data_IF_109093169975
#
_entry.id   IF_109093169975
#
_cell.length_a   1.000
_cell.length_b   1.000
_cell.length_c   1.000
_cell.angle_alpha   90.00
_cell.angle_beta   90.00
_cell.angle_gamma   90.00
#
_symmetry.space_group_name_H-M   'P 1'
#
loop_
_entity.id
_entity.type
_entity.pdbx_description
1 polymer ?
2 polymer ?
3 polymer ?
4 non-polymer ?
5 water ?
#
# COMPACT_ATOMS: atom_id res chain seq x y z
N UNK A 5 -16.04 9.43 -35.10
CA UNK A 5 -16.37 9.24 -33.70
C UNK A 5 -15.77 10.31 -32.81
N UNK A 6 -16.62 11.06 -32.11
CA UNK A 6 -16.16 12.15 -31.25
C UNK A 6 -15.50 11.64 -29.97
N UNK A 7 -14.65 12.47 -29.37
CA UNK A 7 -13.81 12.02 -28.26
C UNK A 7 -14.06 12.85 -27.01
N UNK A 8 -14.50 12.20 -25.92
CA UNK A 8 -14.81 12.93 -24.69
C UNK A 8 -13.70 12.75 -23.66
N UNK A 9 -12.96 13.81 -23.41
CA UNK A 9 -11.87 13.76 -22.42
C UNK A 9 -12.40 14.03 -21.02
N UNK A 10 -13.32 14.98 -20.91
CA UNK A 10 -13.91 15.28 -19.62
C UNK A 10 -15.18 16.09 -19.76
N UNK A 11 -15.82 16.39 -18.62
CA UNK A 11 -16.98 17.29 -18.53
C UNK A 11 -16.76 18.57 -19.34
N UNK A 12 -17.59 18.77 -20.36
CA UNK A 12 -17.50 19.94 -21.24
C UNK A 12 -16.27 19.96 -22.14
N UNK A 13 -15.57 18.83 -22.22
CA UNK A 13 -14.34 18.72 -23.01
C UNK A 13 -14.45 17.52 -23.97
N UNK A 14 -15.38 17.63 -24.92
CA UNK A 14 -15.58 16.63 -25.96
C UNK A 14 -15.23 17.24 -27.31
N UNK A 15 -14.55 16.46 -28.16
CA UNK A 15 -13.99 16.99 -29.40
C UNK A 15 -14.39 16.17 -30.61
N UNK A 16 -14.60 16.82 -31.75
CA UNK A 16 -14.80 16.11 -33.01
C UNK A 16 -13.52 15.40 -33.43
N UNK B 1 -0.93 0.42 -25.93
CA UNK B 1 -0.57 1.41 -26.95
C UNK B 1 0.41 2.43 -26.39
N UNK B 2 -0.07 3.24 -25.46
CA UNK B 2 0.74 4.28 -24.88
C UNK B 2 1.51 3.73 -23.69
N UNK B 3 2.75 4.18 -23.53
CA UNK B 3 3.47 3.91 -22.29
C UNK B 3 3.81 5.23 -21.64
N UNK B 4 3.57 5.31 -20.32
CA UNK B 4 3.84 6.49 -19.51
C UNK B 4 4.97 6.21 -18.52
N UNK B 5 6.08 6.94 -18.65
CA UNK B 5 7.25 6.72 -17.80
C UNK B 5 7.50 7.91 -16.90
N UNK B 6 7.53 7.68 -15.58
CA UNK B 6 7.65 8.79 -14.63
C UNK B 6 9.05 8.96 -14.08
N UNK B 7 9.39 10.20 -13.71
CA UNK B 7 10.68 10.51 -13.07
C UNK B 7 10.88 9.71 -11.77
N UNK B 8 12.06 9.82 -11.17
CA UNK B 8 12.42 9.01 -10.00
C UNK B 8 12.05 9.60 -8.65
N UNK B 9 12.25 8.80 -7.59
CA UNK B 9 11.81 9.16 -6.24
C UNK B 9 12.41 10.47 -5.72
N UNK B 10 11.65 11.15 -4.89
CA UNK B 10 12.05 12.48 -4.41
C UNK B 10 11.97 12.59 -2.88
N UNK B 11 12.98 13.20 -2.26
CA UNK B 11 12.92 13.45 -0.83
C UNK B 11 13.08 14.95 -0.57
N UNK B 12 12.11 15.55 0.11
CA UNK B 12 12.10 17.02 0.26
C UNK B 12 11.85 17.42 1.70
N UNK B 13 12.33 18.60 2.06
CA UNK B 13 12.04 19.19 3.36
C UNK B 13 10.76 20.01 3.28
N UNK B 14 10.02 20.09 4.39
CA UNK B 14 8.81 20.92 4.43
C UNK B 14 9.09 22.31 3.89
N UNK B 15 8.18 22.82 3.07
CA UNK B 15 8.30 24.17 2.56
C UNK B 15 8.93 24.22 1.19
N UNK B 16 9.58 23.12 0.80
CA UNK B 16 10.22 23.00 -0.50
C UNK B 16 9.17 22.74 -1.58
N UNK B 17 9.62 22.72 -2.84
CA UNK B 17 8.79 22.37 -3.99
C UNK B 17 9.38 21.19 -4.71
N UNK B 18 8.55 20.45 -5.43
CA UNK B 18 9.04 19.31 -6.20
C UNK B 18 8.38 19.35 -7.57
N UNK B 19 9.10 18.96 -8.60
CA UNK B 19 8.52 18.91 -9.94
C UNK B 19 8.65 17.52 -10.52
N UNK B 20 7.52 16.85 -10.75
CA UNK B 20 7.49 15.50 -11.27
C UNK B 20 7.24 15.50 -12.77
N UNK B 21 7.70 14.47 -13.48
CA UNK B 21 7.42 14.39 -14.91
C UNK B 21 6.87 13.03 -15.35
N UNK B 22 6.20 13.07 -16.49
CA UNK B 22 5.49 11.95 -17.06
C UNK B 22 5.73 12.03 -18.56
N UNK B 23 6.54 11.14 -19.12
CA UNK B 23 6.77 11.17 -20.55
C UNK B 23 5.95 10.11 -21.27
N UNK B 24 5.18 10.54 -22.26
CA UNK B 24 4.35 9.62 -23.03
C UNK B 24 5.07 9.17 -24.30
N UNK B 25 4.98 7.89 -24.60
CA UNK B 25 5.51 7.38 -25.85
C UNK B 25 4.59 6.28 -26.38
N UNK B 26 4.88 5.82 -27.59
CA UNK B 26 4.03 4.82 -28.23
C UNK B 26 3.22 5.48 -29.33
N UNK B 27 1.91 5.20 -29.35
CA UNK B 27 1.07 5.76 -30.38
C UNK B 27 0.74 7.22 -30.10
N UNK B 28 0.39 7.94 -31.15
CA UNK B 28 0.09 9.36 -31.07
C UNK B 28 -1.40 9.61 -31.16
N UNK B 29 -1.92 10.47 -30.26
CA UNK B 29 -3.31 10.88 -30.33
C UNK B 29 -3.37 12.40 -30.40
N UNK B 30 -4.21 12.91 -31.30
CA UNK B 30 -4.34 14.34 -31.50
C UNK B 30 -5.07 14.99 -30.32
N UNK B 31 -5.86 14.20 -29.61
CA UNK B 31 -6.60 14.71 -28.47
C UNK B 31 -6.48 13.76 -27.27
N UNK B 32 -6.04 14.30 -26.14
CA UNK B 32 -5.81 13.50 -24.94
C UNK B 32 -5.74 14.41 -23.74
N UNK B 33 -5.83 13.85 -22.54
CA UNK B 33 -5.63 14.61 -21.31
C UNK B 33 -4.78 13.78 -20.36
N UNK B 34 -3.95 14.45 -19.57
CA UNK B 34 -3.11 13.80 -18.57
C UNK B 34 -3.53 14.29 -17.20
N UNK B 35 -3.75 13.37 -16.27
CA UNK B 35 -4.11 13.75 -14.91
C UNK B 35 -3.04 13.26 -13.97
N UNK B 36 -3.02 13.83 -12.77
CA UNK B 36 -2.18 13.33 -11.71
C UNK B 36 -3.07 12.84 -10.59
N UNK B 37 -2.69 11.71 -10.01
CA UNK B 37 -3.48 11.05 -8.98
C UNK B 37 -2.51 10.65 -7.88
N UNK B 38 -2.83 10.99 -6.63
CA UNK B 38 -1.92 10.58 -5.56
C UNK B 38 -2.54 9.63 -4.55
N UNK B 39 -1.66 8.95 -3.83
CA UNK B 39 -2.07 7.93 -2.88
C UNK B 39 -1.13 7.93 -1.69
N UNK B 40 -1.63 8.42 -0.55
CA UNK B 40 -0.85 8.44 0.68
C UNK B 40 -0.67 7.00 1.15
N UNK B 41 0.41 6.70 1.91
CA UNK B 41 0.66 5.29 2.26
C UNK B 41 -0.54 4.63 2.93
N UNK B 42 -0.93 3.47 2.41
CA UNK B 42 -2.08 2.77 2.94
C UNK B 42 -3.46 3.39 2.69
N UNK B 43 -3.54 4.47 1.92
CA UNK B 43 -4.82 5.14 1.71
C UNK B 43 -5.35 5.00 0.28
N UNK B 44 -6.43 5.72 0.00
CA UNK B 44 -7.12 5.60 -1.27
C UNK B 44 -6.54 6.52 -2.34
N UNK B 45 -7.17 6.55 -3.50
CA UNK B 45 -6.72 7.40 -4.61
C UNK B 45 -7.36 8.80 -4.57
N UNK B 46 -6.58 9.80 -4.97
CA UNK B 46 -7.04 11.18 -4.94
C UNK B 46 -6.64 11.91 -6.23
N UNK B 47 -7.64 12.38 -6.99
CA UNK B 47 -7.35 13.11 -8.22
C UNK B 47 -6.87 14.54 -7.89
N UNK B 48 -5.78 14.97 -8.52
CA UNK B 48 -5.16 16.25 -8.16
C UNK B 48 -5.33 17.35 -9.20
N UNK B 49 -5.64 16.96 -10.43
CA UNK B 49 -5.68 17.94 -11.50
C UNK B 49 -5.30 17.28 -12.80
N UNK B 50 -5.54 17.98 -13.90
CA UNK B 50 -5.22 17.45 -15.21
C UNK B 50 -5.00 18.54 -16.23
N UNK B 51 -4.44 18.17 -17.36
CA UNK B 51 -4.24 19.11 -18.45
C UNK B 51 -4.65 18.46 -19.78
N UNK B 52 -5.15 19.27 -20.70
CA UNK B 52 -5.44 18.84 -22.08
C UNK B 52 -4.57 19.71 -22.98
N UNK B 53 -3.32 19.27 -23.22
CA UNK B 53 -2.36 20.13 -23.91
C UNK B 53 -2.83 20.66 -25.27
N UNK B 54 -3.44 19.79 -26.13
CA UNK B 54 -3.83 20.36 -27.43
C UNK B 54 -4.84 21.52 -27.35
N UNK B 55 -5.64 21.56 -26.29
CA UNK B 55 -6.70 22.55 -26.16
C UNK B 55 -6.28 23.74 -25.28
N UNK B 56 -5.18 23.57 -24.56
CA UNK B 56 -4.73 24.58 -23.61
C UNK B 56 -5.62 24.70 -22.38
N UNK B 57 -6.22 23.58 -21.98
CA UNK B 57 -7.16 23.59 -20.87
C UNK B 57 -6.58 22.86 -19.65
N UNK B 58 -6.87 23.34 -18.45
CA UNK B 58 -6.43 22.67 -17.23
C UNK B 58 -7.57 22.62 -16.22
N UNK B 59 -7.51 21.66 -15.31
CA UNK B 59 -8.48 21.58 -14.24
C UNK B 59 -7.77 21.26 -12.95
N UNK B 60 -8.09 22.02 -11.90
CA UNK B 60 -7.45 21.82 -10.62
C UNK B 60 -8.47 21.57 -9.53
N UNK B 61 -8.00 21.06 -8.39
CA UNK B 61 -8.82 20.81 -7.22
C UNK B 61 -8.66 21.91 -6.19
N UNK B 62 -9.75 22.49 -5.72
CA UNK B 62 -9.67 23.64 -4.83
C UNK B 62 -8.86 23.36 -3.54
N UNK B 63 -9.01 22.16 -2.98
CA UNK B 63 -8.36 21.77 -1.73
C UNK B 63 -6.85 22.05 -1.73
N UNK B 64 -6.25 21.97 -2.91
CA UNK B 64 -4.80 22.15 -3.02
C UNK B 64 -4.42 23.63 -3.06
N UNK B 65 -5.40 24.51 -2.92
CA UNK B 65 -5.22 25.97 -2.79
C UNK B 65 -4.21 26.61 -3.76
N UNK B 66 -4.19 26.11 -5.00
CA UNK B 66 -3.27 26.64 -6.01
C UNK B 66 -1.82 26.18 -5.91
N UNK B 67 -1.53 25.21 -5.03
CA UNK B 67 -0.17 24.69 -4.86
C UNK B 67 0.28 23.77 -6.00
N UNK B 68 -0.66 23.29 -6.80
CA UNK B 68 -0.33 22.43 -7.93
C UNK B 68 -0.34 23.23 -9.24
N UNK B 69 0.69 23.03 -10.05
CA UNK B 69 0.76 23.61 -11.38
C UNK B 69 1.10 22.48 -12.34
N UNK B 70 0.26 22.26 -13.34
CA UNK B 70 0.55 21.23 -14.33
C UNK B 70 0.90 21.93 -15.65
N UNK B 71 1.97 21.46 -16.31
CA UNK B 71 2.43 22.05 -17.57
C UNK B 71 2.72 20.91 -18.56
N UNK B 72 2.78 21.22 -19.84
CA UNK B 72 3.14 20.21 -20.83
C UNK B 72 4.20 20.76 -21.81
N UNK B 73 5.14 19.90 -22.19
CA UNK B 73 6.09 20.22 -23.23
C UNK B 73 5.74 19.37 -24.46
N UNK B 74 5.10 20.01 -25.44
CA UNK B 74 4.68 19.31 -26.65
C UNK B 74 5.84 18.63 -27.36
N UNK B 75 6.97 19.33 -27.45
CA UNK B 75 8.14 18.82 -28.16
C UNK B 75 8.57 17.46 -27.65
N UNK B 76 8.79 17.34 -26.34
CA UNK B 76 9.26 16.09 -25.75
C UNK B 76 8.12 15.18 -25.29
N UNK B 77 6.89 15.57 -25.62
CA UNK B 77 5.69 14.87 -25.17
C UNK B 77 5.75 14.52 -23.67
N UNK B 78 6.09 15.51 -22.86
CA UNK B 78 6.23 15.30 -21.43
C UNK B 78 5.27 16.22 -20.68
N UNK B 79 4.71 15.75 -19.58
CA UNK B 79 3.83 16.55 -18.75
C UNK B 79 4.49 16.64 -17.38
N UNK B 80 4.36 17.79 -16.75
CA UNK B 80 4.98 18.03 -15.45
C UNK B 80 3.93 18.41 -14.43
N UNK B 81 4.15 18.03 -13.18
CA UNK B 81 3.36 18.57 -12.07
C UNK B 81 4.31 19.15 -11.03
N UNK B 82 4.12 20.42 -10.70
CA UNK B 82 4.92 21.05 -9.64
C UNK B 82 4.04 21.30 -8.44
N UNK B 83 4.48 20.80 -7.28
CA UNK B 83 3.72 20.95 -6.05
C UNK B 83 4.54 21.79 -5.10
N UNK B 84 3.97 22.92 -4.68
CA UNK B 84 4.72 23.86 -3.87
C UNK B 84 4.31 23.82 -2.39
N UNK B 85 5.13 24.45 -1.55
CA UNK B 85 4.90 24.54 -0.12
C UNK B 85 4.59 23.19 0.49
N UNK B 86 5.48 22.24 0.24
CA UNK B 86 5.26 20.86 0.68
C UNK B 86 5.17 20.77 2.19
N UNK B 87 4.32 19.85 2.66
CA UNK B 87 4.30 19.47 4.07
C UNK B 87 4.35 17.95 4.17
N UNK B 88 4.48 17.45 5.39
CA UNK B 88 4.60 16.01 5.62
C UNK B 88 3.38 15.26 5.06
N UNK B 89 2.27 15.96 4.94
CA UNK B 89 1.01 15.37 4.48
C UNK B 89 0.95 15.20 2.96
N UNK B 90 1.96 15.71 2.25
CA UNK B 90 2.07 15.51 0.82
C UNK B 90 2.90 14.24 0.52
N UNK B 91 3.37 13.56 1.55
CA UNK B 91 4.07 12.30 1.35
C UNK B 91 3.12 11.30 0.75
N UNK B 92 3.48 10.74 -0.40
CA UNK B 92 2.57 9.88 -1.17
C UNK B 92 3.25 9.34 -2.42
N UNK B 93 2.63 8.34 -3.03
CA UNK B 93 2.98 7.92 -4.38
C UNK B 93 2.11 8.73 -5.36
N UNK B 94 2.76 9.31 -6.36
CA UNK B 94 2.08 10.13 -7.36
C UNK B 94 2.08 9.40 -8.71
N UNK B 95 0.89 9.22 -9.29
CA UNK B 95 0.75 8.60 -10.59
C UNK B 95 0.32 9.62 -11.63
N UNK B 96 0.78 9.46 -12.87
CA UNK B 96 0.17 10.19 -13.97
C UNK B 96 -0.64 9.16 -14.76
N UNK B 97 -1.70 9.61 -15.43
CA UNK B 97 -2.56 8.69 -16.20
C UNK B 97 -3.13 9.44 -17.37
N UNK B 98 -3.38 8.74 -18.48
CA UNK B 98 -3.83 9.41 -19.69
C UNK B 98 -5.25 8.98 -20.10
N UNK B 99 -6.03 9.97 -20.58
CA UNK B 99 -7.37 9.75 -21.13
C UNK B 99 -7.33 10.03 -22.62
N UNK B 100 -7.84 9.09 -23.42
CA UNK B 100 -7.93 9.30 -24.87
C UNK B 100 -9.31 8.98 -25.47
N UNK B 101 -10.37 9.14 -24.69
CA UNK B 101 -11.72 8.90 -25.19
C UNK B 101 -12.52 7.90 -24.38
N UNK B 102 -11.82 7.15 -23.54
CA UNK B 102 -12.44 6.17 -22.64
C UNK B 102 -12.23 6.64 -21.20
N UNK B 103 -11.67 5.82 -20.32
CA UNK B 103 -11.27 6.27 -18.99
C UNK B 103 -9.77 6.56 -18.89
N UNK B 104 -9.20 6.38 -17.69
CA UNK B 104 -7.73 6.45 -17.56
C UNK B 104 -7.18 5.14 -18.07
N UNK B 105 -6.91 5.09 -19.37
CA UNK B 105 -6.54 3.83 -20.02
C UNK B 105 -5.12 3.38 -19.66
N UNK B 106 -4.22 4.32 -19.42
CA UNK B 106 -2.83 3.97 -19.17
C UNK B 106 -2.31 4.79 -18.02
N UNK B 107 -1.49 4.16 -17.18
CA UNK B 107 -0.96 4.76 -15.97
C UNK B 107 0.55 4.65 -15.90
N UNK B 108 1.18 5.64 -15.28
CA UNK B 108 2.60 5.58 -15.01
C UNK B 108 2.87 4.63 -13.85
N UNK B 109 4.15 4.37 -13.60
CA UNK B 109 4.54 3.41 -12.56
C UNK B 109 4.49 3.99 -11.15
N UNK B 110 4.29 5.29 -11.05
CA UNK B 110 4.25 5.96 -9.77
C UNK B 110 5.61 6.50 -9.35
N UNK B 111 5.61 7.52 -8.50
CA UNK B 111 6.84 8.05 -7.93
C UNK B 111 6.62 8.43 -6.47
N UNK B 112 7.47 7.95 -5.59
CA UNK B 112 7.32 8.21 -4.17
C UNK B 112 7.93 9.57 -3.87
N UNK B 113 7.14 10.45 -3.26
CA UNK B 113 7.65 11.72 -2.77
C UNK B 113 7.52 11.68 -1.27
N UNK B 114 8.68 11.78 -0.59
CA UNK B 114 8.72 11.80 0.86
C UNK B 114 9.03 13.22 1.35
N UNK B 115 8.17 13.76 2.21
CA UNK B 115 8.38 15.11 2.72
C UNK B 115 8.58 15.00 4.23
N UNK B 116 9.78 15.35 4.69
CA UNK B 116 10.09 15.20 6.10
C UNK B 116 11.26 16.08 6.48
N UNK B 117 11.30 16.46 7.76
CA UNK B 117 12.43 17.22 8.27
C UNK B 117 13.58 16.28 8.67
N UNK B 118 13.34 14.96 8.62
CA UNK B 118 14.38 13.99 8.89
C UNK B 118 15.54 14.07 7.91
N UNK B 119 16.70 13.60 8.36
CA UNK B 119 17.89 13.48 7.51
C UNK B 119 18.16 12.02 7.17
N UNK B 120 18.87 11.81 6.05
CA UNK B 120 19.26 10.45 5.62
C UNK B 120 19.98 9.74 6.74
N UNK B 121 19.55 8.53 7.04
CA UNK B 121 20.09 7.75 8.15
C UNK B 121 19.95 6.27 7.84
N UNK B 122 21.05 5.53 7.99
CA UNK B 122 21.00 4.10 7.79
C UNK B 122 20.45 3.34 8.99
N UNK B 123 19.85 2.18 8.74
CA UNK B 123 19.17 1.44 9.81
C UNK B 123 20.09 0.73 10.77
N UNK B 124 19.61 0.56 12.00
CA UNK B 124 20.18 -0.41 12.94
C UNK B 124 19.50 -1.75 12.66
N UNK B 125 20.23 -2.84 12.85
CA UNK B 125 19.67 -4.14 12.52
C UNK B 125 19.92 -5.00 13.74
N UNK B 126 18.83 -5.49 14.33
CA UNK B 126 18.86 -6.29 15.55
C UNK B 126 18.26 -7.68 15.32
N UNK B 127 18.90 -8.71 15.88
CA UNK B 127 18.36 -10.06 15.77
C UNK B 127 17.09 -10.26 16.57
N UNK B 128 16.16 -10.99 15.97
CA UNK B 128 14.98 -11.51 16.65
C UNK B 128 15.19 -13.01 16.82
N UNK B 129 15.63 -13.40 18.01
CA UNK B 129 16.04 -14.78 18.24
C UNK B 129 14.94 -15.64 18.87
N UNK B 130 14.80 -16.89 18.39
CA UNK B 130 13.83 -17.88 18.88
C UNK B 130 14.17 -18.42 20.26
N UNK B 139 8.19 -26.21 14.26
CA UNK B 139 8.47 -24.95 13.56
C UNK B 139 8.93 -23.84 14.51
N UNK B 140 10.03 -23.19 14.14
CA UNK B 140 10.58 -22.06 14.91
C UNK B 140 10.53 -20.80 14.06
N UNK B 141 10.43 -19.65 14.69
CA UNK B 141 10.49 -18.38 13.97
C UNK B 141 11.73 -17.60 14.38
N UNK B 142 12.30 -16.86 13.45
CA UNK B 142 13.38 -15.94 13.77
C UNK B 142 13.32 -14.79 12.79
N UNK B 143 14.13 -13.75 13.03
CA UNK B 143 14.00 -12.61 12.17
C UNK B 143 14.98 -11.51 12.48
N UNK B 144 14.77 -10.38 11.82
CA UNK B 144 15.62 -9.20 12.00
C UNK B 144 14.76 -7.94 12.09
N UNK B 145 15.09 -7.09 13.05
CA UNK B 145 14.41 -5.81 13.24
C UNK B 145 15.29 -4.73 12.63
N UNK B 146 14.75 -4.01 11.65
CA UNK B 146 15.47 -3.04 10.85
C UNK B 146 14.90 -1.67 11.20
N UNK B 147 15.64 -0.90 11.97
CA UNK B 147 15.02 0.16 12.76
C UNK B 147 15.76 1.49 12.58
N UNK B 148 14.97 2.57 12.57
CA UNK B 148 15.48 3.94 12.64
C UNK B 148 16.23 4.34 11.40
N UNK B 149 15.59 4.17 10.25
CA UNK B 149 16.21 4.59 9.00
C UNK B 149 15.33 5.64 8.31
N UNK B 150 15.94 6.33 7.34
CA UNK B 150 15.24 7.32 6.54
C UNK B 150 16.03 7.62 5.27
N UNK B 151 15.35 7.72 4.11
CA UNK B 151 13.94 7.50 3.83
C UNK B 151 13.67 6.04 3.47
N UNK B 152 12.46 5.75 3.00
CA UNK B 152 12.21 4.47 2.35
C UNK B 152 13.01 4.43 1.06
N UNK B 153 13.35 3.22 0.57
CA UNK B 153 13.07 1.88 1.11
C UNK B 153 14.30 1.14 1.57
N UNK B 154 14.12 0.03 2.28
CA UNK B 154 15.23 -0.92 2.51
C UNK B 154 14.92 -2.22 1.80
N UNK B 155 15.95 -3.05 1.60
CA UNK B 155 15.71 -4.41 1.11
C UNK B 155 16.24 -5.40 2.13
N UNK B 156 15.54 -6.52 2.30
CA UNK B 156 16.04 -7.57 3.20
C UNK B 156 16.04 -8.90 2.49
N UNK B 157 17.15 -9.62 2.61
CA UNK B 157 17.17 -10.99 2.14
C UNK B 157 17.75 -11.88 3.22
N UNK B 158 17.60 -13.19 3.05
CA UNK B 158 18.09 -14.16 4.03
C UNK B 158 19.09 -15.07 3.37
N UNK B 159 20.18 -15.35 4.09
CA UNK B 159 21.27 -16.19 3.61
C UNK B 159 21.68 -15.87 2.18
N UNK B 160 21.93 -14.59 1.93
CA UNK B 160 22.38 -14.10 0.63
C UNK B 160 21.40 -14.49 -0.48
N UNK B 161 20.12 -14.50 -0.13
CA UNK B 161 19.06 -14.75 -1.10
C UNK B 161 18.75 -16.21 -1.35
N UNK B 162 19.44 -17.11 -0.67
CA UNK B 162 19.19 -18.52 -0.90
C UNK B 162 18.05 -19.03 -0.02
N UNK B 163 17.65 -18.25 0.99
CA UNK B 163 16.54 -18.66 1.84
C UNK B 163 15.32 -17.77 1.55
N UNK B 164 14.30 -18.32 0.90
CA UNK B 164 13.12 -17.54 0.53
C UNK B 164 11.83 -18.15 1.05
N UNK B 165 11.81 -19.47 1.17
CA UNK B 165 10.64 -20.18 1.69
C UNK B 165 10.35 -19.77 3.14
N UNK B 166 9.09 -19.44 3.41
CA UNK B 166 8.67 -19.07 4.75
C UNK B 166 9.07 -17.69 5.24
N UNK B 167 9.63 -16.86 4.36
CA UNK B 167 10.05 -15.50 4.74
C UNK B 167 8.89 -14.50 4.61
N UNK B 168 8.73 -13.64 5.61
CA UNK B 168 7.81 -12.51 5.50
C UNK B 168 8.51 -11.22 5.88
N UNK B 169 8.53 -10.25 4.97
CA UNK B 169 9.10 -8.94 5.30
C UNK B 169 7.94 -7.95 5.35
N UNK B 170 7.78 -7.30 6.49
CA UNK B 170 6.60 -6.48 6.74
C UNK B 170 6.75 -5.11 6.12
N UNK B 171 5.63 -4.51 5.75
CA UNK B 171 5.74 -3.12 5.33
C UNK B 171 6.25 -2.25 6.48
N UNK B 172 7.01 -1.22 6.15
CA UNK B 172 7.57 -0.36 7.17
C UNK B 172 6.48 0.46 7.85
N UNK B 173 6.71 0.83 9.10
CA UNK B 173 5.87 1.81 9.77
C UNK B 173 6.68 3.08 10.00
N UNK B 174 6.00 4.22 10.00
CA UNK B 174 6.64 5.47 10.33
C UNK B 174 6.51 5.66 11.83
N UNK B 175 7.64 5.78 12.52
CA UNK B 175 7.63 5.96 13.96
C UNK B 175 7.39 7.43 14.28
N UNK B 176 6.93 7.71 15.49
CA UNK B 176 6.66 9.09 15.88
C UNK B 176 7.95 9.93 15.89
N UNK B 177 9.11 9.26 15.88
CA UNK B 177 10.39 9.94 15.79
C UNK B 177 10.70 10.48 14.39
N UNK B 178 9.90 10.10 13.40
CA UNK B 178 10.15 10.47 12.03
C UNK B 178 10.95 9.44 11.25
N UNK B 179 11.43 8.40 11.93
CA UNK B 179 12.19 7.33 11.28
C UNK B 179 11.36 6.06 11.04
N UNK B 180 11.76 5.26 10.06
CA UNK B 180 11.02 4.07 9.65
C UNK B 180 11.56 2.86 10.39
N UNK B 181 10.73 1.81 10.48
CA UNK B 181 11.10 0.56 11.11
C UNK B 181 10.33 -0.57 10.43
N UNK B 182 10.97 -1.73 10.29
CA UNK B 182 10.27 -2.94 9.86
C UNK B 182 10.96 -4.17 10.43
N UNK B 183 10.27 -5.31 10.35
CA UNK B 183 10.85 -6.58 10.70
C UNK B 183 10.74 -7.50 9.48
N UNK B 184 11.72 -8.40 9.34
CA UNK B 184 11.61 -9.52 8.40
C UNK B 184 11.72 -10.79 9.23
N UNK B 185 10.86 -11.76 8.97
CA UNK B 185 10.88 -12.97 9.78
C UNK B 185 10.91 -14.17 8.85
N UNK B 186 11.31 -15.31 9.39
CA UNK B 186 11.28 -16.53 8.59
C UNK B 186 10.96 -17.67 9.53
N UNK B 187 10.20 -18.65 9.08
CA UNK B 187 9.94 -19.83 9.91
C UNK B 187 10.73 -20.98 9.32
N UNK B 188 11.32 -21.81 10.18
CA UNK B 188 12.21 -22.90 9.76
C UNK B 188 11.97 -24.11 10.63
N UNK B 189 12.33 -25.31 10.12
CA UNK B 189 12.26 -26.52 10.96
C UNK B 189 13.02 -26.35 12.26
N UNK B 190 12.37 -26.65 13.38
CA UNK B 190 13.00 -26.49 14.69
C UNK B 190 14.33 -27.25 14.80
N UNK B 191 14.39 -28.42 14.17
CA UNK B 191 15.59 -29.27 14.27
C UNK B 191 16.78 -28.66 13.54
N UNK B 192 16.52 -27.73 12.63
CA UNK B 192 17.56 -27.14 11.79
C UNK B 192 18.33 -26.01 12.48
N UNK B 193 17.81 -25.53 13.59
CA UNK B 193 18.53 -24.52 14.38
C UNK B 193 19.82 -25.13 14.92
N UNK B 194 20.94 -24.45 14.69
CA UNK B 194 22.21 -24.96 15.18
C UNK B 194 22.88 -25.93 14.22
N UNK B 195 22.12 -26.46 13.26
CA UNK B 195 22.68 -27.25 12.18
C UNK B 195 22.78 -26.36 10.94
N UNK B 196 22.05 -25.26 10.96
CA UNK B 196 22.04 -24.31 9.86
C UNK B 196 22.29 -22.93 10.43
N UNK B 197 22.92 -22.06 9.62
CA UNK B 197 23.14 -20.67 10.03
C UNK B 197 22.13 -19.76 9.34
N UNK B 198 21.70 -18.72 10.03
CA UNK B 198 20.72 -17.78 9.47
C UNK B 198 21.24 -16.36 9.59
N UNK B 199 21.34 -15.70 8.44
CA UNK B 199 21.88 -14.35 8.38
C UNK B 199 20.92 -13.47 7.61
N UNK B 200 20.59 -12.30 8.14
CA UNK B 200 19.80 -11.39 7.30
C UNK B 200 20.71 -10.34 6.67
N UNK B 201 20.43 -10.04 5.41
CA UNK B 201 21.19 -9.09 4.60
C UNK B 201 20.34 -7.86 4.31
N UNK B 202 20.76 -6.72 4.85
CA UNK B 202 19.97 -5.50 4.78
C UNK B 202 20.70 -4.47 3.95
N UNK B 203 20.00 -3.92 2.97
CA UNK B 203 20.52 -2.83 2.15
C UNK B 203 19.67 -1.61 2.34
N UNK B 204 20.31 -0.46 2.45
CA UNK B 204 19.58 0.80 2.43
C UNK B 204 20.33 1.73 1.50
N UNK B 205 19.92 1.76 0.23
CA UNK B 205 20.71 2.47 -0.77
C UNK B 205 20.80 3.98 -0.49
N UNK B 206 19.74 4.63 0.04
CA UNK B 206 19.94 6.08 0.24
C UNK B 206 21.08 6.48 1.18
N UNK B 207 21.43 5.62 2.15
CA UNK B 207 22.52 5.91 3.07
C UNK B 207 23.77 5.10 2.79
N UNK B 208 23.79 4.39 1.66
CA UNK B 208 24.93 3.55 1.29
C UNK B 208 25.21 2.50 2.35
N UNK B 209 24.15 1.96 2.96
CA UNK B 209 24.27 0.97 4.02
C UNK B 209 24.16 -0.47 3.50
N UNK B 210 25.07 -1.33 3.95
CA UNK B 210 24.94 -2.80 3.76
C UNK B 210 25.33 -3.45 5.06
N UNK B 211 24.39 -4.16 5.68
CA UNK B 211 24.63 -4.79 6.97
C UNK B 211 24.21 -6.26 6.91
N UNK B 212 25.04 -7.15 7.45
CA UNK B 212 24.65 -8.55 7.63
C UNK B 212 24.59 -8.81 9.12
N UNK B 213 23.58 -9.54 9.57
CA UNK B 213 23.50 -9.89 10.98
C UNK B 213 23.16 -11.38 11.14
N UNK B 214 23.95 -12.10 11.93
CA UNK B 214 23.67 -13.50 12.14
C UNK B 214 22.61 -13.61 13.25
N UNK B 215 21.69 -14.55 13.12
CA UNK B 215 20.60 -14.65 14.09
C UNK B 215 20.72 -15.99 14.79
N UNK B 216 20.94 -15.92 16.09
CA UNK B 216 21.27 -17.11 16.90
C UNK B 216 20.40 -17.27 18.13
N UNK B 217 20.26 -18.52 18.57
CA UNK B 217 19.66 -18.80 19.88
C UNK B 217 20.62 -18.31 20.96
N UNK B 218 20.12 -17.45 21.84
CA UNK B 218 20.91 -16.89 22.93
C UNK B 218 21.04 -17.85 24.11
N UNK C 1 -16.86 17.29 -4.71
CA UNK C 1 -18.25 17.58 -4.39
C UNK C 1 -19.17 16.36 -4.55
N UNK C 2 -19.06 15.60 -5.64
CA UNK C 2 -19.84 14.39 -5.71
C UNK C 2 -19.20 13.35 -4.82
N UNK C 3 -19.97 12.79 -3.90
CA UNK C 3 -19.43 11.81 -2.95
C UNK C 3 -19.69 10.40 -3.48
N UNK C 4 -18.63 9.59 -3.48
CA UNK C 4 -18.72 8.22 -3.96
C UNK C 4 -18.55 7.25 -2.79
N UNK C 5 -19.49 6.34 -2.61
CA UNK C 5 -19.33 5.35 -1.54
C UNK C 5 -19.32 3.95 -2.13
N UNK C 6 -18.71 3.01 -1.42
CA UNK C 6 -18.63 1.65 -1.91
C UNK C 6 -18.99 0.65 -0.84
N UNK C 7 -19.41 -0.53 -1.27
CA UNK C 7 -19.80 -1.56 -0.31
C UNK C 7 -19.52 -2.92 -0.94
N UNK C 8 -19.02 -3.88 -0.15
CA UNK C 8 -18.59 -3.73 1.25
C UNK C 8 -17.18 -3.13 1.34
N UNK C 9 -16.59 -3.08 2.53
CA UNK C 9 -15.19 -2.68 2.68
C UNK C 9 -14.26 -3.78 2.17
N UNK C 10 -14.60 -5.01 2.53
CA UNK C 10 -13.79 -6.16 2.19
C UNK C 10 -14.70 -7.30 1.73
N UNK C 11 -14.27 -8.01 0.70
CA UNK C 11 -15.08 -9.06 0.09
C UNK C 11 -14.24 -10.29 -0.17
N UNK C 12 -14.31 -11.28 0.73
CA UNK C 12 -13.68 -12.59 0.46
C UNK C 12 -14.49 -13.39 -0.56
N UNK C 13 -13.80 -14.00 -1.52
CA UNK C 13 -14.46 -14.83 -2.54
C UNK C 13 -13.75 -16.17 -2.62
N UNK C 14 -14.50 -17.29 -2.68
CA UNK C 14 -13.86 -18.60 -2.89
C UNK C 14 -13.46 -18.76 -4.37
N UNK C 15 -12.43 -19.59 -4.64
CA UNK C 15 -11.96 -19.69 -6.03
C UNK C 15 -13.04 -20.12 -7.04
N UNK C 16 -13.19 -19.36 -8.13
CA UNK C 16 -14.12 -19.69 -9.19
C UNK C 16 -15.53 -19.17 -8.97
N UNK C 17 -15.78 -18.58 -7.80
CA UNK C 17 -17.09 -17.99 -7.56
C UNK C 17 -17.16 -16.53 -8.04
N UNK C 18 -18.29 -15.87 -7.77
CA UNK C 18 -18.51 -14.53 -8.31
C UNK C 18 -18.41 -13.44 -7.24
N UNK C 19 -17.68 -12.39 -7.55
CA UNK C 19 -17.63 -11.23 -6.68
C UNK C 19 -18.57 -10.16 -7.21
N UNK C 20 -19.29 -9.51 -6.31
CA UNK C 20 -20.16 -8.42 -6.67
C UNK C 20 -19.87 -7.27 -5.71
N UNK C 21 -19.44 -6.14 -6.25
CA UNK C 21 -19.18 -5.01 -5.37
C UNK C 21 -20.02 -3.84 -5.84
N UNK C 22 -20.43 -2.98 -4.90
CA UNK C 22 -21.28 -1.85 -5.28
C UNK C 22 -20.64 -0.49 -5.07
N UNK C 23 -21.18 0.49 -5.77
CA UNK C 23 -20.75 1.88 -5.73
C UNK C 23 -22.00 2.76 -5.78
N UNK C 24 -22.01 3.83 -5.01
CA UNK C 24 -23.11 4.76 -5.06
C UNK C 24 -22.56 6.17 -5.19
N UNK C 25 -23.18 6.95 -6.07
CA UNK C 25 -22.85 8.37 -6.20
C UNK C 25 -23.94 9.22 -5.58
N UNK C 26 -23.55 10.38 -5.02
CA UNK C 26 -24.49 11.26 -4.37
C UNK C 26 -25.34 12.06 -5.37
N UNK C 27 -24.92 12.06 -6.64
CA UNK C 27 -25.70 12.67 -7.73
C UNK C 27 -25.73 11.75 -8.94
N UNK C 28 -26.70 11.98 -9.83
CA UNK C 28 -26.76 11.26 -11.08
C UNK C 28 -25.48 11.41 -11.91
N UNK C 29 -24.97 10.31 -12.45
CA UNK C 29 -23.80 10.36 -13.33
C UNK C 29 -24.21 10.26 -14.79
N UNK C 30 -25.50 10.42 -15.05
CA UNK C 30 -26.02 10.43 -16.43
C UNK C 30 -25.81 11.78 -17.07
N UNK C 31 -25.17 11.79 -18.23
CA UNK C 31 -25.15 13.00 -19.07
C UNK C 31 -26.32 12.88 -20.05
N UNK C 32 -27.41 13.59 -19.77
CA UNK C 32 -28.63 13.33 -20.54
C UNK C 32 -28.55 13.82 -21.97
N UNK C 33 -27.48 14.55 -22.28
CA UNK C 33 -27.34 15.08 -23.63
C UNK C 33 -26.61 14.10 -24.56
N UNK C 34 -25.55 13.45 -24.09
CA UNK C 34 -24.92 12.46 -24.97
C UNK C 34 -25.37 11.04 -24.63
N UNK C 35 -26.12 10.90 -23.53
CA UNK C 35 -26.75 9.63 -23.18
C UNK C 35 -25.89 8.62 -22.46
N UNK C 36 -24.66 9.00 -22.15
CA UNK C 36 -23.74 8.11 -21.44
C UNK C 36 -23.75 8.39 -19.95
N UNK C 37 -23.30 7.40 -19.20
CA UNK C 37 -23.19 7.48 -17.76
C UNK C 37 -21.70 7.39 -17.38
N UNK C 38 -21.16 8.43 -16.77
CA UNK C 38 -19.70 8.52 -16.65
C UNK C 38 -19.19 8.00 -15.30
N UNK C 39 -19.11 6.68 -15.24
CA UNK C 39 -18.70 5.97 -14.04
C UNK C 39 -17.62 4.98 -14.49
N UNK C 40 -16.46 5.04 -13.83
CA UNK C 40 -15.34 4.17 -14.21
C UNK C 40 -14.95 3.26 -13.03
N UNK C 41 -14.42 2.08 -13.35
CA UNK C 41 -13.88 1.16 -12.34
C UNK C 41 -12.40 0.85 -12.59
N UNK C 42 -11.60 0.83 -11.51
CA UNK C 42 -10.16 0.59 -11.59
C UNK C 42 -9.77 -0.48 -10.59
N UNK C 43 -8.77 -1.26 -10.95
CA UNK C 43 -8.18 -2.24 -10.04
C UNK C 43 -6.75 -1.84 -9.71
N UNK C 44 -6.42 -1.89 -8.43
CA UNK C 44 -5.03 -1.79 -8.03
C UNK C 44 -4.61 -3.07 -7.33
N UNK C 45 -3.80 -3.89 -8.02
CA UNK C 45 -3.23 -5.08 -7.43
C UNK C 45 -2.18 -4.67 -6.42
N UNK C 46 -1.88 -5.54 -5.44
CA UNK C 46 -0.92 -5.13 -4.42
C UNK C 46 0.45 -4.75 -4.98
N UNK C 47 0.93 -3.55 -4.64
CA UNK C 47 2.24 -3.09 -5.10
C UNK C 47 2.30 -2.55 -6.53
N UNK C 48 1.17 -2.54 -7.22
CA UNK C 48 1.13 -2.09 -8.62
C UNK C 48 0.41 -0.76 -8.81
N UNK C 49 0.57 -0.16 -10.00
CA UNK C 49 -0.27 0.97 -10.39
C UNK C 49 -1.71 0.54 -10.60
N UNK C 50 -2.67 1.45 -10.41
CA UNK C 50 -4.05 1.18 -10.79
C UNK C 50 -4.12 0.83 -12.28
N UNK C 51 -5.15 0.08 -12.66
CA UNK C 51 -5.37 -0.23 -14.06
C UNK C 51 -6.87 -0.17 -14.40
N UNK C 52 -7.16 0.22 -15.65
CA UNK C 52 -8.57 0.38 -16.06
C UNK C 52 -9.31 -0.94 -16.19
N UNK C 53 -10.56 -0.96 -15.74
CA UNK C 53 -11.46 -2.12 -15.96
C UNK C 53 -12.67 -1.74 -16.82
N UNK C 54 -13.41 -0.73 -16.33
CA UNK C 54 -14.68 -0.32 -16.95
C UNK C 54 -14.70 1.19 -17.20
N UNK C 55 -15.30 1.60 -18.31
CA UNK C 55 -15.57 3.02 -18.52
C UNK C 55 -17.01 3.20 -19.00
N UNK C 56 -17.55 4.42 -18.88
CA UNK C 56 -18.95 4.70 -19.21
C UNK C 56 -19.90 3.62 -18.64
N UNK C 57 -19.63 3.27 -17.38
CA UNK C 57 -20.49 2.41 -16.52
C UNK C 57 -20.49 0.92 -16.89
N UNK C 58 -20.48 0.58 -18.18
CA UNK C 58 -20.64 -0.84 -18.54
C UNK C 58 -19.73 -1.32 -19.68
N UNK C 59 -18.81 -0.48 -20.13
CA UNK C 59 -17.90 -0.89 -21.20
C UNK C 59 -16.53 -1.34 -20.67
N UNK C 60 -16.04 -2.47 -21.18
CA UNK C 60 -14.74 -2.97 -20.73
C UNK C 60 -13.58 -2.27 -21.45
N UNK C 61 -12.56 -1.88 -20.68
CA UNK C 61 -11.31 -1.38 -21.25
C UNK C 61 -10.61 -2.46 -22.08
N UNK C 62 -9.72 -2.07 -22.98
CA UNK C 62 -8.97 -3.02 -23.81
C UNK C 62 -8.24 -4.10 -23.01
N UNK C 63 -8.36 -5.35 -23.46
CA UNK C 63 -7.70 -6.47 -22.80
C UNK C 63 -8.39 -7.04 -21.57
N UNK C 64 -9.41 -6.36 -21.08
CA UNK C 64 -10.19 -6.84 -19.93
C UNK C 64 -11.13 -7.96 -20.36
N UNK C 65 -10.98 -9.16 -19.77
CA UNK C 65 -11.77 -10.34 -20.15
C UNK C 65 -13.24 -10.18 -19.78
N UNK C 66 -14.10 -10.91 -20.47
CA UNK C 66 -15.52 -10.66 -20.34
C UNK C 66 -16.09 -11.14 -19.01
N UNK C 67 -15.26 -11.75 -18.16
CA UNK C 67 -15.77 -12.13 -16.83
C UNK C 67 -15.87 -10.94 -15.88
N UNK C 68 -15.33 -9.78 -16.30
CA UNK C 68 -15.58 -8.51 -15.60
C UNK C 68 -16.75 -7.80 -16.25
N UNK C 69 -17.78 -7.42 -15.50
CA UNK C 69 -18.85 -6.64 -16.10
C UNK C 69 -19.33 -5.51 -15.19
N UNK C 70 -19.75 -4.41 -15.82
CA UNK C 70 -20.29 -3.27 -15.09
C UNK C 70 -21.75 -3.05 -15.43
N UNK C 71 -22.54 -2.66 -14.42
CA UNK C 71 -23.96 -2.37 -14.61
C UNK C 71 -24.39 -1.35 -13.57
N UNK C 72 -25.65 -0.92 -13.64
CA UNK C 72 -26.22 -0.06 -12.61
C UNK C 72 -27.23 0.94 -13.14
N UNK C 73 -27.80 1.71 -12.22
CA UNK C 73 -28.66 2.83 -12.60
C UNK C 73 -27.76 4.03 -12.84
N UNK C 74 -28.30 5.22 -12.66
CA UNK C 74 -27.50 6.43 -12.81
C UNK C 74 -26.82 6.85 -11.49
N UNK C 75 -27.10 6.13 -10.41
CA UNK C 75 -26.56 6.48 -9.09
C UNK C 75 -26.02 5.28 -8.34
N UNK C 76 -26.46 4.09 -8.74
CA UNK C 76 -26.07 2.89 -8.00
C UNK C 76 -25.53 1.87 -8.97
N UNK C 77 -24.27 1.49 -8.75
CA UNK C 77 -23.47 0.73 -9.72
C UNK C 77 -22.95 -0.58 -9.16
N UNK C 78 -22.74 -1.55 -10.05
CA UNK C 78 -22.25 -2.83 -9.61
C UNK C 78 -21.16 -3.33 -10.54
N UNK C 79 -20.02 -3.69 -9.96
CA UNK C 79 -18.96 -4.43 -10.68
C UNK C 79 -19.08 -5.91 -10.34
N UNK C 80 -19.24 -6.75 -11.36
CA UNK C 80 -19.38 -8.19 -11.17
C UNK C 80 -18.13 -8.87 -11.73
N UNK C 81 -17.51 -9.72 -10.93
CA UNK C 81 -16.37 -10.50 -11.41
C UNK C 81 -16.71 -11.98 -11.30
N UNK C 82 -16.84 -12.65 -12.44
CA UNK C 82 -17.08 -14.09 -12.37
C UNK C 82 -15.77 -14.89 -12.43
N UNK C 83 -15.83 -16.14 -11.96
CA UNK C 83 -14.70 -17.07 -11.98
C UNK C 83 -13.46 -16.44 -11.32
N UNK C 84 -13.64 -15.89 -10.12
CA UNK C 84 -12.57 -15.21 -9.41
C UNK C 84 -11.34 -16.11 -9.24
N UNK C 85 -10.16 -15.53 -9.47
CA UNK C 85 -8.91 -16.24 -9.34
C UNK C 85 -7.93 -15.38 -8.54
N UNK C 86 -6.83 -15.98 -8.10
CA UNK C 86 -5.85 -15.29 -7.27
C UNK C 86 -5.38 -13.95 -7.82
N UNK C 87 -5.22 -13.86 -9.15
CA UNK C 87 -4.77 -12.61 -9.78
C UNK C 87 -5.74 -11.45 -9.66
N UNK C 88 -6.96 -11.72 -9.19
CA UNK C 88 -7.98 -10.68 -9.02
C UNK C 88 -7.95 -10.02 -7.65
N UNK C 89 -7.06 -10.49 -6.77
CA UNK C 89 -6.92 -9.92 -5.45
C UNK C 89 -6.39 -8.49 -5.51
N UNK C 90 -6.96 -7.59 -4.73
CA UNK C 90 -6.53 -6.21 -4.75
C UNK C 90 -7.63 -5.27 -4.34
N UNK C 91 -7.47 -3.98 -4.63
CA UNK C 91 -8.49 -3.01 -4.28
C UNK C 91 -9.14 -2.46 -5.54
N UNK C 92 -10.47 -2.47 -5.55
CA UNK C 92 -11.27 -1.97 -6.67
C UNK C 92 -11.83 -0.61 -6.32
N UNK C 93 -11.69 0.36 -7.23
CA UNK C 93 -12.15 1.73 -6.97
C UNK C 93 -13.13 2.13 -8.03
N UNK C 94 -14.19 2.81 -7.64
CA UNK C 94 -15.03 3.44 -8.65
C UNK C 94 -14.63 4.93 -8.71
N UNK C 95 -14.96 5.57 -9.82
CA UNK C 95 -14.59 6.98 -10.00
C UNK C 95 -15.58 7.64 -10.95
N UNK C 96 -16.09 8.81 -10.59
CA UNK C 96 -17.01 9.50 -11.49
C UNK C 96 -16.30 10.56 -12.32
N UNK C 97 -16.74 10.73 -13.56
CA UNK C 97 -16.23 11.79 -14.43
C UNK C 97 -17.35 12.58 -15.10
N UNK C 98 -18.54 12.66 -14.46
CA UNK C 98 -19.59 13.55 -14.95
C UNK C 98 -19.25 15.03 -14.68
N UNK C 99 -18.46 15.28 -13.65
CA UNK C 99 -18.24 16.64 -13.19
C UNK C 99 -16.84 16.77 -12.56
N UNK C 100 -16.18 17.91 -12.76
CA UNK C 100 -14.94 18.22 -12.05
C UNK C 100 -15.26 18.72 -10.64
N UNK C 101 -14.44 18.36 -9.63
CA UNK C 101 -13.28 17.46 -9.66
C UNK C 101 -13.68 15.98 -9.76
N UNK C 102 -12.88 15.17 -10.45
CA UNK C 102 -13.11 13.76 -10.46
C UNK C 102 -12.98 13.25 -9.02
N UNK C 103 -13.83 12.33 -8.62
CA UNK C 103 -13.79 11.81 -7.25
C UNK C 103 -13.86 10.27 -7.29
N UNK C 104 -13.11 9.67 -6.36
CA UNK C 104 -13.01 8.22 -6.20
C UNK C 104 -13.83 7.72 -5.01
N UNK C 105 -14.28 6.48 -5.10
CA UNK C 105 -14.81 5.81 -3.93
C UNK C 105 -13.64 5.39 -3.06
N UNK C 106 -13.92 4.89 -1.84
CA UNK C 106 -12.81 4.59 -0.92
C UNK C 106 -12.09 3.28 -1.22
N UNK C 107 -12.63 2.45 -2.10
CA UNK C 107 -11.99 1.19 -2.42
C UNK C 107 -12.62 0.03 -1.68
N UNK C 108 -12.80 -1.09 -2.39
CA UNK C 108 -13.24 -2.35 -1.81
C UNK C 108 -12.14 -3.37 -2.01
N UNK C 109 -11.72 -4.04 -0.93
CA UNK C 109 -10.65 -5.01 -1.02
C UNK C 109 -11.20 -6.42 -1.22
N UNK C 110 -10.75 -7.07 -2.29
CA UNK C 110 -11.11 -8.45 -2.55
C UNK C 110 -9.99 -9.39 -2.14
N UNK C 111 -10.27 -10.45 -1.38
CA UNK C 111 -9.26 -11.48 -1.18
C UNK C 111 -9.85 -12.86 -1.41
N UNK C 112 -8.98 -13.88 -1.43
CA UNK C 112 -9.39 -15.25 -1.67
C UNK C 112 -9.83 -15.91 -0.35
N UNK C 113 -11.04 -16.44 -0.34
CA UNK C 113 -11.58 -17.04 0.88
C UNK C 113 -11.14 -18.49 1.02
N UNK C 114 -10.49 -18.79 2.14
CA UNK C 114 -10.08 -20.15 2.48
C UNK C 114 -10.69 -20.49 3.83
N UNK C 115 -10.35 -21.67 4.36
CA UNK C 115 -10.83 -22.06 5.67
C UNK C 115 -10.16 -21.19 6.73
N UNK C 116 -10.87 -20.99 7.83
CA UNK C 116 -10.31 -20.22 8.94
C UNK C 116 -9.06 -20.92 9.46
N UNK C 117 -8.00 -20.14 9.65
CA UNK C 117 -6.74 -20.67 10.13
C UNK C 117 -6.22 -19.78 11.24
N UNK C 118 -6.01 -20.37 12.41
CA UNK C 118 -5.46 -19.66 13.55
C UNK C 118 -4.00 -19.27 13.31
N UNK C 119 -3.59 -18.12 13.88
CA UNK C 119 -2.17 -17.75 13.78
C UNK C 119 -1.27 -18.63 14.65
N UNK C 120 -0.06 -18.85 14.18
CA UNK C 120 1.03 -19.35 15.01
C UNK C 120 1.65 -18.12 15.65
N UNK C 121 1.72 -18.07 16.97
CA UNK C 121 2.21 -16.89 17.67
C UNK C 121 3.64 -17.05 18.25
N UNK C 122 4.45 -16.01 18.05
CA UNK C 122 5.83 -15.98 18.54
C UNK C 122 6.13 -14.64 19.21
N UNK C 123 6.86 -14.67 20.31
CA UNK C 123 7.32 -13.43 20.95
C UNK C 123 8.86 -13.40 20.98
N UNK C 124 9.43 -12.22 20.71
CA UNK C 124 10.87 -12.05 20.72
C UNK C 124 11.29 -10.94 21.68
N UNK C 125 12.16 -11.25 22.64
CA UNK C 125 12.74 -10.22 23.50
C UNK C 125 13.73 -9.33 22.75
N UNK C 126 14.04 -8.15 23.30
CA UNK C 126 15.13 -7.34 22.76
C UNK C 126 16.48 -8.04 22.86
N UNK C 127 17.33 -7.78 21.88
CA UNK C 127 18.72 -8.20 21.88
C UNK C 127 19.55 -7.40 22.88
N UNK C 128 20.64 -8.02 23.34
CA UNK C 128 21.58 -7.32 24.21
C UNK C 128 22.13 -6.08 23.49
N UNK C 129 22.27 -6.17 22.17
CA UNK C 129 22.79 -5.03 21.41
C UNK C 129 21.83 -3.84 21.41
N UNK C 130 20.51 -4.09 21.35
CA UNK C 130 19.56 -2.99 21.42
C UNK C 130 19.47 -2.39 22.82
N UNK C 131 19.58 -3.23 23.84
CA UNK C 131 19.56 -2.75 25.22
C UNK C 131 20.64 -1.68 25.44
N UNK C 132 21.78 -1.84 24.80
CA UNK C 132 22.87 -0.88 24.95
C UNK C 132 22.50 0.49 24.37
N UNK C 133 21.55 0.51 23.44
CA UNK C 133 21.13 1.76 22.78
C UNK C 133 20.24 2.64 23.67
N UNK C 134 19.70 2.08 24.75
CA UNK C 134 18.86 2.86 25.65
C UNK C 134 17.37 2.75 25.33
N UNK C 135 17.06 2.22 24.17
CA UNK C 135 15.66 2.03 23.73
C UNK C 135 15.48 0.60 23.23
N UNK C 136 14.42 -0.08 23.67
CA UNK C 136 14.20 -1.46 23.21
C UNK C 136 12.86 -1.73 22.55
N UNK C 137 12.83 -2.80 21.76
CA UNK C 137 11.63 -3.22 21.05
C UNK C 137 11.28 -4.66 21.42
N UNK C 138 10.00 -4.93 21.66
CA UNK C 138 9.52 -6.29 21.88
C UNK C 138 8.60 -6.61 20.71
N UNK C 139 8.83 -7.74 20.04
CA UNK C 139 8.07 -8.03 18.83
C UNK C 139 7.22 -9.28 19.00
N UNK C 140 5.95 -9.18 18.59
CA UNK C 140 5.03 -10.31 18.59
C UNK C 140 4.70 -10.62 17.14
N UNK C 141 4.88 -11.88 16.73
CA UNK C 141 4.59 -12.31 15.36
C UNK C 141 3.36 -13.24 15.33
N UNK C 142 2.39 -12.91 14.48
CA UNK C 142 1.23 -13.75 14.23
C UNK C 142 1.40 -14.26 12.82
N UNK C 143 1.60 -15.55 12.67
CA UNK C 143 2.01 -16.04 11.37
C UNK C 143 0.96 -16.90 10.69
N UNK C 144 0.73 -16.61 9.40
CA UNK C 144 -0.07 -17.46 8.51
C UNK C 144 -1.50 -17.75 9.00
N UNK C 145 -2.31 -16.69 9.06
CA UNK C 145 -3.66 -16.84 9.56
C UNK C 145 -4.69 -16.33 8.56
N UNK C 146 -5.94 -16.71 8.78
CA UNK C 146 -7.06 -16.29 7.94
C UNK C 146 -8.36 -16.36 8.73
N UNK C 147 -9.22 -15.35 8.63
CA UNK C 147 -9.16 -14.11 7.85
C UNK C 147 -8.24 -13.06 8.46
N UNK C 148 -8.20 -11.90 7.81
CA UNK C 148 -7.22 -10.85 8.14
C UNK C 148 -7.40 -10.24 9.52
N UNK C 149 -8.62 -10.28 10.04
CA UNK C 149 -8.93 -9.60 11.29
C UNK C 149 -8.32 -10.33 12.49
N UNK C 150 -7.56 -9.60 13.30
CA UNK C 150 -6.89 -10.15 14.46
C UNK C 150 -6.56 -9.02 15.41
N UNK C 151 -6.47 -9.31 16.71
CA UNK C 151 -6.11 -8.30 17.67
C UNK C 151 -5.00 -8.76 18.61
N UNK C 152 -4.15 -7.82 19.00
CA UNK C 152 -3.03 -8.13 19.86
C UNK C 152 -3.06 -7.22 21.08
N UNK C 153 -2.91 -7.79 22.27
CA UNK C 153 -2.81 -6.98 23.48
C UNK C 153 -1.45 -7.23 24.08
N UNK C 154 -0.82 -6.17 24.60
CA UNK C 154 0.44 -6.31 25.29
C UNK C 154 0.23 -6.24 26.80
N UNK C 155 0.91 -7.11 27.54
CA UNK C 155 0.83 -7.08 28.99
C UNK C 155 2.24 -7.09 29.57
N UNK C 156 2.44 -6.27 30.59
CA UNK C 156 3.70 -6.17 31.31
C UNK C 156 3.43 -6.50 32.77
N UNK C 157 4.09 -7.55 33.27
CA UNK C 157 3.79 -8.10 34.60
C UNK C 157 2.29 -8.31 34.78
N UNK C 158 1.64 -8.74 33.69
CA UNK C 158 0.22 -9.06 33.71
C UNK C 158 -0.73 -7.89 33.51
N UNK C 159 -0.20 -6.67 33.44
CA UNK C 159 -1.05 -5.49 33.27
C UNK C 159 -1.06 -5.00 31.83
N UNK C 160 -2.25 -4.72 31.31
CA UNK C 160 -2.41 -4.22 29.93
C UNK C 160 -1.58 -2.94 29.68
N UNK C 161 -0.81 -2.94 28.60
CA UNK C 161 -0.06 -1.75 28.21
C UNK C 161 -0.55 -1.23 26.85
N UNK C 162 -1.06 -0.02 26.85
CA UNK C 162 -1.54 0.59 25.62
C UNK C 162 -0.69 1.81 25.28
N UNK C 163 -0.71 2.20 24.01
CA UNK C 163 -0.12 3.46 23.62
C UNK C 163 1.25 3.41 22.99
N UNK C 164 1.95 2.27 23.11
CA UNK C 164 3.33 2.26 22.62
C UNK C 164 3.62 1.12 21.66
N UNK C 165 2.58 0.67 20.97
CA UNK C 165 2.78 -0.40 20.00
C UNK C 165 2.32 0.03 18.62
N UNK C 166 2.93 -0.56 17.60
CA UNK C 166 2.53 -0.37 16.21
C UNK C 166 2.44 -1.71 15.52
N UNK C 167 1.47 -1.86 14.63
CA UNK C 167 1.27 -3.10 13.90
C UNK C 167 1.56 -2.96 12.42
N UNK C 168 1.88 -4.08 11.79
CA UNK C 168 2.10 -4.10 10.36
C UNK C 168 1.56 -5.43 9.84
N UNK C 169 0.95 -5.43 8.67
CA UNK C 169 0.34 -6.67 8.15
C UNK C 169 0.74 -6.92 6.70
N UNK C 170 0.96 -8.20 6.35
CA UNK C 170 1.32 -8.53 4.97
C UNK C 170 0.08 -8.52 4.08
N UNK C 171 0.30 -8.42 2.78
CA UNK C 171 -0.78 -8.70 1.82
C UNK C 171 -1.03 -10.20 1.87
N UNK C 172 -2.13 -10.64 1.29
CA UNK C 172 -2.47 -12.05 1.35
C UNK C 172 -1.45 -12.83 0.53
N UNK C 173 -0.92 -13.91 1.08
CA UNK C 173 0.08 -14.72 0.37
C UNK C 173 -0.58 -15.69 -0.61
N UNK C 174 -0.15 -15.68 -1.86
CA UNK C 174 -0.79 -16.51 -2.89
C UNK C 174 -0.55 -18.01 -2.67
N UNK C 175 0.46 -18.36 -1.88
CA UNK C 175 0.78 -19.76 -1.67
C UNK C 175 -0.23 -20.48 -0.78
N UNK C 176 -0.73 -19.81 0.24
CA UNK C 176 -1.66 -20.49 1.15
C UNK C 176 -2.84 -19.62 1.53
N UNK C 177 -2.92 -18.46 0.89
CA UNK C 177 -3.98 -17.48 1.07
C UNK C 177 -4.10 -16.95 2.51
N UNK C 178 -2.96 -16.86 3.19
CA UNK C 178 -2.93 -16.40 4.58
C UNK C 178 -2.29 -15.02 4.74
N UNK C 179 -2.42 -14.48 5.94
CA UNK C 179 -1.83 -13.19 6.31
C UNK C 179 -0.85 -13.40 7.44
N UNK C 180 0.08 -12.45 7.64
CA UNK C 180 0.92 -12.46 8.84
C UNK C 180 0.92 -11.05 9.38
N UNK C 181 1.24 -10.89 10.67
CA UNK C 181 1.10 -9.60 11.33
C UNK C 181 2.17 -9.51 12.39
N UNK C 182 2.79 -8.33 12.50
CA UNK C 182 3.72 -8.09 13.58
C UNK C 182 3.21 -6.96 14.47
N UNK C 183 3.45 -7.08 15.76
CA UNK C 183 3.14 -6.00 16.67
C UNK C 183 4.42 -5.71 17.43
N UNK C 184 4.80 -4.44 17.46
CA UNK C 184 6.07 -4.03 18.08
C UNK C 184 5.82 -3.06 19.23
N UNK C 185 6.31 -3.40 20.41
CA UNK C 185 6.20 -2.58 21.60
C UNK C 185 7.53 -1.88 21.83
N UNK C 186 7.50 -0.55 21.93
CA UNK C 186 8.73 0.21 22.14
C UNK C 186 8.75 0.78 23.55
N UNK C 187 9.86 0.56 24.26
CA UNK C 187 10.01 1.03 25.63
C UNK C 187 11.40 1.64 25.84
N UNK C 188 11.53 2.52 26.83
CA UNK C 188 12.88 2.90 27.25
C UNK C 188 13.50 1.67 27.92
N UNK C 189 14.81 1.54 27.85
CA UNK C 189 15.46 0.42 28.51
C UNK C 189 15.28 0.51 30.03
N UNK C 190 15.28 1.71 30.59
CA UNK C 190 15.08 1.81 32.04
C UNK C 190 13.70 1.25 32.42
N UNK C 191 12.66 1.56 31.64
CA UNK C 191 11.34 0.94 31.82
C UNK C 191 11.38 -0.58 31.66
N UNK C 192 12.01 -1.03 30.59
CA UNK C 192 12.11 -2.47 30.30
C UNK C 192 12.76 -3.23 31.45
N UNK C 193 13.82 -2.69 32.02
CA UNK C 193 14.52 -3.35 33.13
C UNK C 193 13.72 -3.34 34.44
N UNK C 194 12.71 -2.48 34.53
CA UNK C 194 12.00 -2.30 35.79
C UNK C 194 10.87 -3.32 35.97
N UNK C 195 10.68 -4.15 34.95
CA UNK C 195 9.65 -5.20 34.99
C UNK C 195 10.21 -6.52 34.46
N UNK C 196 9.43 -7.59 34.55
CA UNK C 196 9.94 -8.92 34.26
C UNK C 196 9.19 -9.72 33.21
N UNK C 197 7.87 -9.79 33.32
CA UNK C 197 7.13 -10.65 32.39
C UNK C 197 6.51 -9.81 31.28
N UNK C 198 6.87 -10.17 30.04
CA UNK C 198 6.37 -9.51 28.85
C UNK C 198 5.57 -10.51 28.04
N UNK C 199 4.34 -10.14 27.66
CA UNK C 199 3.45 -11.10 27.02
C UNK C 199 2.65 -10.42 25.95
N UNK C 200 2.36 -11.14 24.87
CA UNK C 200 1.38 -10.63 23.92
C UNK C 200 0.22 -11.63 23.88
N UNK C 201 -1.01 -11.09 23.91
CA UNK C 201 -2.20 -11.92 23.93
C UNK C 201 -2.92 -11.77 22.59
N UNK C 202 -3.20 -12.88 21.94
CA UNK C 202 -3.72 -12.84 20.56
C UNK C 202 -5.15 -13.37 20.49
N UNK C 203 -6.02 -12.59 19.85
CA UNK C 203 -7.41 -13.00 19.62
C UNK C 203 -7.65 -13.12 18.13
N UNK C 204 -8.30 -14.20 17.72
CA UNK C 204 -8.59 -14.47 16.31
C UNK C 204 -9.68 -15.53 16.21
N UNK C 205 -10.45 -15.51 15.12
CA UNK C 205 -11.60 -16.40 14.99
C UNK C 205 -11.19 -17.87 15.02
N UNK C 206 -9.99 -18.17 14.56
CA UNK C 206 -9.50 -19.54 14.57
C UNK C 206 -9.14 -20.07 15.94
N UNK C 207 -9.00 -19.17 16.92
CA UNK C 207 -8.60 -19.56 18.27
C UNK C 207 -9.80 -19.59 19.20
N UNK C 208 -10.04 -20.75 19.85
CA UNK C 208 -11.20 -20.91 20.71
C UNK C 208 -11.09 -20.04 21.96
N UNK C 209 -9.86 -19.80 22.39
CA UNK C 209 -9.58 -18.86 23.47
C UNK C 209 -8.30 -18.10 23.13
N UNK C 210 -8.18 -16.85 23.57
CA UNK C 210 -6.97 -16.05 23.32
C UNK C 210 -5.69 -16.78 23.71
N UNK C 211 -4.69 -16.70 22.84
CA UNK C 211 -3.40 -17.33 23.11
C UNK C 211 -2.40 -16.29 23.61
N UNK C 212 -1.64 -16.66 24.65
CA UNK C 212 -0.61 -15.76 25.18
C UNK C 212 0.77 -16.40 25.05
N UNK C 213 1.72 -15.64 24.50
CA UNK C 213 3.12 -16.04 24.50
C UNK C 213 3.88 -15.02 25.34
N UNK C 214 4.81 -15.48 26.16
CA UNK C 214 5.52 -14.55 27.02
C UNK C 214 6.97 -14.97 27.24
N UNK C 215 7.75 -14.05 27.79
CA UNK C 215 9.09 -14.37 28.28
C UNK C 215 9.34 -13.62 29.56
N UNK C 216 10.30 -14.10 30.36
CA UNK C 216 10.78 -13.38 31.52
C UNK C 216 12.11 -12.70 31.18
N UNK C 217 12.19 -11.40 31.44
CA UNK C 217 13.39 -10.62 31.17
C UNK C 217 14.64 -11.25 31.81
N UNK C 218 15.64 -11.54 31.00
CA UNK C 218 16.88 -12.13 31.49
C UNK C 218 16.99 -13.64 31.39
N UNK C 219 15.86 -14.35 31.40
CA UNK C 219 15.86 -15.81 31.43
C UNK C 219 16.60 -16.43 30.25
#
# INVERSE_FOLDING_TARGET
>A
NNTRKSIRIGPGQAFYATGGIIG
>B
QVQLVQSGAEVKKPGASVKLSCKASGNTFSIYGISWVRQAPGQGLEWMGGIIPPAGLTNYVQRFQGRVTITADTSTTTVYMELSSLTSEDTAVYYCAIRIGRGFDYWGQGVLVTVSSASTKGPSVFPLAPSSRSTSESTAALGCLVKDYFPEPVTVSWNSGSLTSGVHTFPAVLQSSGLYSLSSVVTVPSSSLGTQTYVCNVNHKPSNTKVDKRVEIKTCG
>C
DIVMTQSPLSLPVTPGETASISCRSSQSLLDSEDGNTYLEWYLQKPGQSPQALIYEASNRASGVPDRFSGSGSDTDFTLKISRVEAEDVGIYYCMQTIEYPFTFGPGTKVDIKRAVAAPSVFIFPPSEDQVKSGTVSVVCLLNNFYPREASVKWKVDGVLKTGNSQESVTEQDSKDNTYSLSSTLTLSNTDYQSHNVYACEVTHQGLSSPVTKSFNRGEC
#
